data_IF_944661803893
#
_entry.id   IF_944661803893
#
_cell.length_a   1.000
_cell.length_b   1.000
_cell.length_c   1.000
_cell.angle_alpha   90.00
_cell.angle_beta   90.00
_cell.angle_gamma   90.00
#
_symmetry.space_group_name_H-M   'P 1'
#
loop_
_entity.id
_entity.type
_entity.pdbx_description
1 polymer ?
#
# COMPACT_ATOMS: atom_id res chain seq x y z
N UNK A 1 11.20 20.39 34.85
CA UNK A 1 11.37 21.20 33.69
C UNK A 1 11.71 20.67 32.54
N UNK A 2 12.80 19.98 32.66
CA UNK A 2 12.76 19.36 31.03
C UNK A 2 12.10 17.74 30.84
N UNK A 3 12.36 17.11 31.95
CA UNK A 3 11.49 15.78 31.62
C UNK A 3 10.05 15.80 31.26
N UNK A 4 9.17 17.09 31.32
CA UNK A 4 7.88 17.37 31.42
C UNK A 4 8.00 17.82 29.65
N UNK A 5 8.66 18.53 29.31
CA UNK A 5 9.31 18.93 28.25
C UNK A 5 9.61 17.80 27.11
N UNK A 6 10.59 17.23 27.50
CA UNK A 6 10.76 15.48 26.65
C UNK A 6 9.59 14.91 26.53
N UNK A 7 8.75 14.71 27.28
CA UNK A 7 7.41 13.85 27.16
C UNK A 7 6.42 14.19 26.18
N UNK A 8 6.15 15.23 26.55
CA UNK A 8 5.18 16.34 25.61
C UNK A 8 5.78 16.34 23.84
N UNK A 9 7.65 16.18 23.92
CA UNK A 9 7.70 16.56 22.51
C UNK A 9 7.29 14.96 21.97
N UNK A 10 8.13 14.06 22.31
CA UNK A 10 7.75 12.43 22.15
C UNK A 10 6.03 12.27 21.58
N UNK A 11 5.04 12.53 22.66
CA UNK A 11 3.66 12.28 22.15
C UNK A 11 3.10 13.20 20.80
N UNK A 12 3.80 13.96 20.78
CA UNK A 12 3.76 14.70 19.68
C UNK A 12 4.28 13.87 17.85
N UNK A 13 5.59 13.08 18.46
CA UNK A 13 6.06 12.50 17.46
C UNK A 13 5.22 11.27 16.28
N UNK A 14 4.20 10.96 17.00
CA UNK A 14 3.62 9.64 16.36
C UNK A 14 2.62 10.76 15.64
N UNK A 15 1.95 11.45 15.88
CA UNK A 15 1.05 12.74 15.07
C UNK A 15 2.03 12.98 13.76
N UNK A 16 3.29 13.27 13.79
CA UNK A 16 3.85 13.48 12.82
C UNK A 16 4.04 12.56 12.06
N UNK A 17 4.37 11.37 12.63
CA UNK A 17 5.00 10.30 12.00
C UNK A 17 3.73 9.67 10.96
N UNK A 18 2.54 9.55 11.89
CA UNK A 18 1.41 8.96 11.14
C UNK A 18 0.80 10.15 9.58
N UNK A 19 1.13 11.61 9.75
CA UNK A 19 0.43 12.29 8.89
C UNK A 19 1.52 11.96 7.86
N UNK A 20 3.01 12.32 8.13
CA UNK A 20 3.82 11.84 7.32
C UNK A 20 3.82 10.57 6.12
N UNK A 21 3.57 9.65 7.08
CA UNK A 21 2.95 8.31 6.24
C UNK A 21 2.14 8.52 5.12
N UNK A 22 0.54 8.60 6.06
CA UNK A 22 -0.42 9.09 5.21
C UNK A 22 -0.33 10.08 4.03
N UNK A 23 0.71 11.45 4.32
CA UNK A 23 1.03 12.20 2.72
C UNK A 23 1.54 11.18 1.96
N UNK A 24 2.48 10.42 2.62
CA UNK A 24 3.84 9.47 1.27
C UNK A 24 2.85 8.92 0.70
N UNK A 25 1.71 7.89 1.60
CA UNK A 25 0.47 6.95 0.98
C UNK A 25 -0.07 7.60 -0.47
N UNK A 26 -0.61 8.72 -0.06
CA UNK A 26 -1.59 9.31 -0.34
C UNK A 26 -1.13 9.85 -2.09
N UNK A 27 0.61 10.53 -1.88
CA UNK A 27 0.78 10.94 -2.95
C UNK A 27 1.47 9.66 -4.10
N UNK A 28 2.00 8.70 -3.11
CA UNK A 28 2.64 7.66 -3.73
C UNK A 28 1.24 6.52 -4.92
N UNK A 29 0.18 6.78 -3.81
CA UNK A 29 -0.45 5.83 -4.36
C UNK A 29 -1.41 6.62 -5.24
N UNK A 30 -1.61 8.02 -5.62
CA UNK A 30 -2.45 8.75 -6.47
C UNK A 30 -2.04 8.52 -7.96
N UNK A 31 -0.82 8.01 -8.67
CA UNK A 31 -0.67 7.53 -10.19
C UNK A 31 -1.45 6.11 -10.13
N UNK A 32 -1.26 5.39 -9.21
CA UNK A 32 -2.56 3.96 -9.16
C UNK A 32 -4.06 4.27 -9.24
N UNK A 33 -4.11 5.09 -8.20
CA UNK A 33 -5.82 5.77 -8.34
C UNK A 33 -5.87 6.27 -9.66
N UNK A 34 -5.24 6.69 -10.35
CA UNK A 34 -5.93 7.72 -11.99
C UNK A 34 -5.79 6.36 -12.78
N UNK A 35 -4.44 5.32 -12.70
CA UNK A 35 -5.19 4.11 -13.89
C UNK A 35 -6.39 3.63 -13.77
N UNK A 36 -6.52 3.16 -12.37
CA UNK A 36 -7.68 2.50 -12.14
C UNK A 36 -8.86 3.40 -12.42
N UNK A 37 -8.97 4.99 -12.43
CA UNK A 37 -9.98 5.59 -13.09
C UNK A 37 -10.60 5.67 -14.73
N UNK A 38 -9.30 5.15 -15.31
CA UNK A 38 -9.58 5.06 -16.98
C UNK A 38 -10.40 3.61 -16.70
N UNK A 39 -11.35 2.99 -17.42
CA UNK A 39 -11.85 1.41 -18.06
C UNK A 39 -11.02 1.06 -18.44
N UNK A 40 -10.55 1.70 -19.79
CA UNK A 40 -9.77 0.53 -20.34
C UNK A 40 -8.44 -0.20 -19.43
N UNK A 41 -7.85 1.21 -19.38
CA UNK A 41 -6.72 0.55 -18.25
C UNK A 41 -6.82 -0.42 -16.94
N UNK A 42 -8.04 -0.29 -16.22
CA UNK A 42 -8.70 -0.62 -15.49
C UNK A 42 -8.85 -2.15 -15.62
N UNK A 43 -9.44 -2.24 -16.45
CA UNK A 43 -9.78 -4.03 -17.11
C UNK A 43 -8.36 -4.48 -17.53
N UNK A 44 -7.21 -3.95 -18.21
CA UNK A 44 -5.85 -3.97 -18.45
C UNK A 44 -5.60 -4.96 -17.01
N UNK A 45 -5.32 -3.92 -15.91
CA UNK A 45 -4.47 -3.91 -14.50
C UNK A 45 -5.44 -4.83 -13.82
N UNK A 46 -6.32 -5.16 -13.66
CA UNK A 46 -7.60 -6.13 -13.11
C UNK A 46 -7.22 -7.66 -13.53
N UNK A 47 -7.23 -7.86 -15.11
CA UNK A 47 -6.78 -9.17 -15.76
C UNK A 47 -5.52 -9.34 -15.60
N UNK A 48 -4.75 -8.16 -15.07
CA UNK A 48 -3.07 -8.99 -15.10
C UNK A 48 -3.17 -9.23 -13.94
N UNK A 49 -3.48 -8.49 -12.83
CA UNK A 49 -3.50 -9.00 -11.18
C UNK A 49 -4.02 -10.76 -11.07
N UNK A 50 -5.54 -11.08 -11.93
CA UNK A 50 -6.21 -12.23 -12.26
C UNK A 50 -5.15 -13.26 -12.73
N UNK A 51 -4.33 -13.15 -13.69
CA UNK A 51 -3.93 -14.16 -14.72
C UNK A 51 -2.39 -14.01 -13.08
N UNK A 52 -2.05 -13.12 -12.94
CA UNK A 52 -0.49 -13.35 -12.44
C UNK A 52 -1.06 -14.32 -10.65
N UNK A 53 -2.36 -13.93 -10.04
CA UNK A 53 -2.68 -14.90 -9.05
C UNK A 53 -2.68 -16.34 -9.78
N UNK A 54 -3.43 -16.59 -10.59
CA UNK A 54 -3.94 -18.17 -11.20
C UNK A 54 -2.52 -18.66 -11.58
N UNK A 55 -1.54 -17.83 -12.20
CA UNK A 55 -0.28 -18.70 -12.72
C UNK A 55 0.26 -18.95 -11.37
N UNK A 56 0.76 -17.82 -9.95
CA UNK A 56 1.06 -18.66 -8.63
C UNK A 56 0.15 -19.59 -7.98
N UNK A 57 -1.43 -19.62 -8.06
CA UNK A 57 -2.14 -20.24 -7.54
C UNK A 57 -1.73 -21.87 -8.11
N UNK A 58 -1.38 -21.65 -9.38
CA UNK A 58 -0.68 -23.39 -10.39
C UNK A 58 0.61 -23.66 -10.00
N UNK A 59 1.39 -22.38 -9.57
CA UNK A 59 2.76 -23.14 -9.28
C UNK A 59 2.81 -23.86 -7.97
N UNK A 60 1.68 -22.39 -7.27
CA UNK A 60 2.15 -23.65 -5.26
C UNK A 60 1.38 -24.74 -5.63
N UNK A 61 0.40 -25.06 -6.30
CA UNK A 61 -0.39 -26.13 -6.69
C UNK A 61 0.45 -27.13 -7.52
N UNK A 62 1.15 -26.85 -8.33
CA UNK A 62 2.12 -27.70 -9.01
C UNK A 62 3.31 -28.21 -7.90
N UNK A 63 3.83 -27.41 -7.26
CA UNK A 63 4.95 -27.39 -5.46
C UNK A 63 4.61 -28.77 -4.65
N UNK A 64 2.47 -28.60 -4.81
CA UNK A 64 2.48 -29.43 -3.38
C UNK A 64 1.49 -30.25 -4.13
N UNK A 65 1.57 -30.56 -5.45
CA UNK A 65 1.27 -32.03 -5.81
C UNK A 65 0.07 -32.49 -5.77
N UNK A 66 -0.94 -31.47 -5.29
CA UNK A 66 -2.36 -31.29 -5.20
C UNK A 66 -2.87 -31.01 -6.61
#
# INVERSE_FOLDING_TARGET
>A
MFYFYFWNNINKFPRFFIATILGFFLITFRPIFRLLRNDKKRIIIITTIATTISILYKIITLMLNT
#
